data_IF_443361941181
#
_entry.id   IF_443361941181
#
_cell.length_a   1.000
_cell.length_b   1.000
_cell.length_c   1.000
_cell.angle_alpha   90.00
_cell.angle_beta   90.00
_cell.angle_gamma   90.00
#
_symmetry.space_group_name_H-M   'P 1'
#
loop_
_entity.id
_entity.type
_entity.pdbx_description
1 polymer ?
#
# COMPACT_ATOMS: atom_id res chain seq x y z
N UNK A 1 -2.50 0.34 28.93
CA UNK A 1 -1.77 -1.57 29.09
C UNK A 1 -2.09 -1.47 27.74
N UNK A 2 -3.58 -1.34 26.72
CA UNK A 2 -3.04 -1.54 25.23
C UNK A 2 -2.51 -0.92 24.95
N UNK A 3 -2.89 0.85 24.53
CA UNK A 3 -2.14 1.75 24.22
C UNK A 3 -0.50 1.58 24.47
N UNK A 4 0.04 1.07 25.43
CA UNK A 4 1.77 0.64 25.74
C UNK A 4 2.07 -0.20 24.43
N UNK A 5 1.09 -1.67 24.88
CA UNK A 5 1.52 -2.69 23.67
C UNK A 5 1.55 -2.17 22.03
N UNK A 6 0.34 -1.04 22.22
CA UNK A 6 0.21 -0.86 20.53
C UNK A 6 1.54 -0.08 20.32
N UNK A 7 2.37 0.68 21.30
CA UNK A 7 3.56 1.48 21.19
C UNK A 7 4.38 0.57 20.90
N UNK A 8 4.60 -0.58 22.00
CA UNK A 8 5.94 -1.55 21.84
C UNK A 8 5.65 -2.27 20.42
N UNK A 9 4.49 -2.46 19.59
CA UNK A 9 4.15 -3.20 18.13
C UNK A 9 5.22 -2.52 17.24
N UNK A 10 5.71 -1.53 17.36
CA UNK A 10 6.10 -0.37 16.51
C UNK A 10 5.71 -0.45 14.70
N UNK A 11 4.67 -0.22 14.69
CA UNK A 11 3.69 -0.56 13.36
C UNK A 11 3.26 1.05 13.35
N UNK A 12 3.47 1.39 11.34
CA UNK A 12 2.68 2.21 11.01
C UNK A 12 1.31 2.43 11.46
N UNK A 13 1.00 1.41 10.89
CA UNK A 13 -0.53 1.08 11.15
C UNK A 13 -0.83 -0.61 12.03
N UNK A 14 -2.16 -0.21 13.03
CA UNK A 14 -2.94 -1.39 13.75
C UNK A 14 -3.79 -1.33 12.99
N UNK A 15 -4.21 -1.98 12.37
CA UNK A 15 -5.37 -2.66 11.56
C UNK A 15 -6.87 -3.31 12.54
N UNK A 16 -8.06 -3.46 12.48
CA UNK A 16 -9.06 -3.77 12.88
C UNK A 16 -9.39 -5.25 12.63
N UNK A 17 -9.75 -6.16 13.10
CA UNK A 17 -10.76 -6.75 13.17
C UNK A 17 -12.38 -6.45 12.82
N UNK A 18 -12.90 -6.48 11.80
CA UNK A 18 -13.81 -5.75 11.06
C UNK A 18 -15.29 -6.54 10.88
N UNK A 19 -16.08 -6.53 11.47
CA UNK A 19 -17.80 -7.18 11.17
C UNK A 19 -18.72 -6.01 10.60
N UNK A 20 -19.19 -6.59 9.28
CA UNK A 20 -20.10 -6.37 9.04
C UNK A 20 -21.40 -5.78 10.02
N UNK A 21 -22.58 -5.16 9.29
CA UNK A 21 -23.69 -5.15 9.74
C UNK A 21 -24.47 -5.99 10.27
N UNK A 22 -24.71 -7.63 9.96
CA UNK A 22 -24.77 -8.33 10.12
C UNK A 22 -23.94 -9.36 11.67
N UNK A 23 -22.81 -8.82 12.14
CA UNK A 23 -22.16 -9.46 12.51
C UNK A 23 -21.21 -10.29 11.95
N UNK A 24 -20.82 -10.41 10.59
CA UNK A 24 -20.01 -10.87 10.21
C UNK A 24 -18.80 -10.72 9.77
N UNK A 25 -17.89 -11.64 10.01
CA UNK A 25 -16.43 -11.57 9.77
C UNK A 25 -16.52 -11.05 8.14
N UNK A 26 -15.64 -9.41 8.60
CA UNK A 26 -15.30 -9.17 6.98
C UNK A 26 -14.02 -9.41 6.41
N UNK A 27 -13.29 -10.08 5.32
CA UNK A 27 -12.13 -10.07 5.14
C UNK A 27 -11.21 -8.97 4.77
N UNK A 28 -10.36 -8.38 6.07
CA UNK A 28 -10.11 -7.08 5.86
C UNK A 28 -8.69 -7.49 5.34
N UNK A 29 -8.13 -8.38 5.96
CA UNK A 29 -6.29 -9.05 5.13
C UNK A 29 -6.39 -8.52 4.06
N UNK A 30 -5.29 -7.65 3.84
CA UNK A 30 -4.61 -7.48 2.47
C UNK A 30 -3.98 -7.87 2.24
N UNK A 31 -3.52 -9.24 1.49
CA UNK A 31 -2.35 -9.85 1.00
C UNK A 31 -2.04 -9.49 -0.67
N UNK A 32 -0.88 -9.27 -1.20
CA UNK A 32 -0.40 -9.32 -2.23
C UNK A 32 0.21 -10.79 -2.78
N UNK A 33 -0.40 -10.95 -3.98
CA UNK A 33 -0.33 -12.00 -4.79
C UNK A 33 0.74 -11.90 -5.94
N UNK A 34 1.14 -12.73 -6.90
CA UNK A 34 1.87 -12.51 -8.04
C UNK A 34 0.65 -12.87 -8.84
N UNK A 35 0.26 -12.58 -9.89
CA UNK A 35 -0.70 -12.80 -10.86
C UNK A 35 0.44 -12.47 -12.48
N UNK A 36 0.98 -13.55 -12.10
CA UNK A 36 2.27 -13.06 -13.70
C UNK A 36 2.86 -12.30 -13.12
N UNK A 37 2.85 -11.53 -14.23
CA UNK A 37 3.95 -10.13 -13.67
C UNK A 37 2.91 -8.46 -13.25
N UNK A 38 1.47 -9.32 -13.11
CA UNK A 38 0.99 -8.54 -11.98
C UNK A 38 0.78 -8.73 -11.07
N UNK A 39 0.91 -7.38 -9.56
CA UNK A 39 0.59 -7.36 -8.41
C UNK A 39 -1.29 -7.84 -8.60
N UNK A 40 -1.58 -8.92 -7.85
CA UNK A 40 -3.06 -9.16 -7.08
C UNK A 40 -3.05 -8.12 -6.00
N UNK A 41 -4.08 -8.29 -5.20
CA UNK A 41 -4.73 -8.64 -3.48
C UNK A 41 -5.72 -9.09 -3.63
N UNK A 42 -5.22 -10.45 -2.92
CA UNK A 42 -6.32 -11.26 -2.10
C UNK A 42 -6.62 -10.31 -0.65
N UNK A 43 -7.90 -10.40 -0.15
CA UNK A 43 -9.03 -10.53 1.13
C UNK A 43 -8.77 -11.72 1.71
N UNK A 44 -8.03 -11.80 3.10
CA UNK A 44 -8.72 -12.78 3.84
C UNK A 44 -8.80 -12.33 4.97
N UNK A 45 -9.61 -13.33 5.76
CA UNK A 45 -10.03 -12.97 7.05
C UNK A 45 -9.09 -13.30 8.21
N UNK A 46 -9.14 -12.07 9.03
CA UNK A 46 -8.08 -12.09 10.19
C UNK A 46 -7.94 -13.27 10.75
N UNK A 47 -6.62 -13.72 10.96
CA UNK A 47 -6.57 -15.34 11.46
C UNK A 47 -5.59 -14.99 13.15
N UNK A 48 -4.59 -14.28 13.19
CA UNK A 48 -3.54 -14.45 14.38
C UNK A 48 -2.85 -12.92 14.38
N UNK A 49 -3.11 -12.59 15.74
CA UNK A 49 -2.62 -10.90 16.20
C UNK A 49 -0.86 -11.13 15.57
N UNK A 50 -1.00 -9.86 14.90
CA UNK A 50 0.31 -9.04 14.89
C UNK A 50 0.38 -9.96 12.98
N UNK A 51 -0.54 -10.58 12.77
CA UNK A 51 -0.66 -10.55 10.86
C UNK A 51 -0.05 -9.72 10.20
N UNK A 52 0.38 -9.80 8.77
CA UNK A 52 0.97 -8.43 7.81
C UNK A 52 -0.36 -8.22 7.40
N UNK A 53 -0.99 -7.12 6.95
CA UNK A 53 -1.64 -6.29 6.21
C UNK A 53 -0.82 -5.24 4.95
N UNK A 54 -0.67 -5.85 3.81
CA UNK A 54 -0.49 -4.59 2.77
C UNK A 54 -0.87 -3.12 3.05
N UNK A 55 -2.35 -2.99 3.16
CA UNK A 55 -2.72 -1.55 3.50
C UNK A 55 -3.29 -1.68 4.70
N UNK A 56 -4.59 -0.46 4.96
CA UNK A 56 -5.45 0.07 6.01
C UNK A 56 -6.73 -0.54 5.34
N UNK A 57 -7.48 -1.94 5.82
CA UNK A 57 -9.02 -1.86 4.91
C UNK A 57 -9.84 -0.90 5.37
N UNK A 58 -10.34 -0.11 4.49
CA UNK A 58 -11.14 1.19 4.40
C UNK A 58 -10.48 2.46 5.57
N UNK A 59 -9.16 2.39 5.49
CA UNK A 59 -8.41 3.70 6.22
C UNK A 59 -8.88 3.15 7.50
N UNK A 60 -9.46 1.87 8.22
CA UNK A 60 -9.56 1.91 9.64
C UNK A 60 -8.32 1.57 10.26
N UNK A 61 -7.52 1.99 11.67
CA UNK A 61 -6.60 1.70 12.26
C UNK A 61 -6.14 2.77 12.96
N UNK A 62 -5.57 2.26 13.93
CA UNK A 62 -5.12 3.10 14.89
C UNK A 62 -3.66 3.57 14.21
N UNK A 63 -3.00 4.36 13.63
CA UNK A 63 -1.94 5.11 13.25
C UNK A 63 -0.41 5.61 14.36
N UNK A 64 0.54 5.69 14.11
CA UNK A 64 1.89 6.15 14.87
C UNK A 64 1.67 7.16 13.71
N UNK A 65 1.53 8.22 14.42
CA UNK A 65 1.16 10.09 14.03
C UNK A 65 3.01 10.20 13.31
N UNK A 66 3.73 9.52 14.15
CA UNK A 66 5.67 10.29 13.21
C UNK A 66 5.39 9.27 11.94
N UNK A 67 5.14 7.70 12.28
CA UNK A 67 5.26 7.19 11.03
C UNK A 67 4.49 7.54 10.03
N UNK A 68 2.95 7.84 9.77
CA UNK A 68 2.17 8.22 8.69
C UNK A 68 2.83 9.55 8.49
N UNK A 69 3.44 10.78 9.09
CA UNK A 69 4.01 11.90 8.84
C UNK A 69 5.11 11.68 7.83
N UNK A 70 5.88 10.58 8.17
CA UNK A 70 7.00 10.17 7.41
C UNK A 70 6.83 9.84 6.25
N UNK A 71 5.74 8.54 6.20
CA UNK A 71 5.18 7.98 5.14
C UNK A 71 4.67 8.75 4.24
N UNK A 72 4.68 10.52 5.12
CA UNK A 72 4.08 11.64 3.56
C UNK A 72 2.36 11.19 3.56
N UNK A 73 1.77 10.52 4.35
CA UNK A 73 0.00 10.38 4.65
C UNK A 73 -0.25 9.66 3.45
N UNK A 74 -1.75 9.75 3.00
CA UNK A 74 -2.66 9.38 1.87
C UNK A 74 -2.14 10.06 0.72
N UNK A 75 -2.38 10.02 -0.30
CA UNK A 75 -1.71 10.29 -1.56
C UNK A 75 -2.98 11.39 -2.22
N UNK A 76 -3.00 12.75 -1.96
CA UNK A 76 -4.17 13.36 -2.26
C UNK A 76 -4.36 13.71 -3.96
N UNK A 77 -3.29 13.14 -4.52
CA UNK A 77 -3.44 13.14 -5.98
C UNK A 77 -3.58 12.00 -6.98
N UNK A 78 -4.30 11.08 -5.76
CA UNK A 78 -4.72 9.40 -6.55
C UNK A 78 -6.18 9.40 -5.67
N UNK A 79 -7.26 9.54 -6.62
CA UNK A 79 -8.34 10.09 -6.08
C UNK A 79 -9.01 8.92 -5.99
N UNK A 80 -8.77 7.25 -6.57
CA UNK A 80 -9.24 5.92 -6.45
C UNK A 80 -8.94 5.82 -5.19
N UNK A 81 -9.86 5.57 -4.23
CA UNK A 81 -9.52 5.09 -2.76
C UNK A 81 -8.89 3.40 -2.35
N UNK A 82 -9.42 2.72 -3.45
CA UNK A 82 -8.41 1.43 -3.49
C UNK A 82 -6.66 1.87 -4.29
N UNK A 83 -6.82 2.23 -5.12
CA UNK A 83 -4.88 2.74 -5.69
C UNK A 83 -4.38 3.95 -4.34
N UNK A 84 -4.92 4.64 -3.62
CA UNK A 84 -4.54 5.45 -2.74
C UNK A 84 -4.39 4.64 -1.23
N UNK A 85 -5.17 3.72 -1.06
CA UNK A 85 -4.94 3.21 0.08
C UNK A 85 -3.49 2.07 -0.02
N UNK A 86 -3.49 1.44 -1.45
CA UNK A 86 -2.31 0.15 -1.81
C UNK A 86 -1.80 1.33 -1.71
N UNK A 87 -1.30 2.47 -2.44
CA UNK A 87 0.16 3.42 -2.70
C UNK A 87 0.70 3.63 -1.17
N UNK A 88 -0.19 3.69 -0.16
CA UNK A 88 0.09 3.86 1.35
C UNK A 88 0.82 2.73 2.08
N UNK A 89 0.13 1.61 1.61
CA UNK A 89 0.36 0.64 2.15
C UNK A 89 1.42 -0.26 1.58
N UNK A 90 1.96 -0.04 0.02
CA UNK A 90 3.04 -0.09 -0.83
C UNK A 90 4.21 0.80 0.21
N UNK A 91 4.12 1.87 0.26
CA UNK A 91 5.18 2.75 0.57
C UNK A 91 5.66 2.33 2.15
N UNK A 92 4.88 1.95 2.95
CA UNK A 92 4.94 1.40 4.58
C UNK A 92 6.11 0.62 4.16
N UNK A 93 5.70 -0.75 3.59
CA UNK A 93 6.28 -1.82 3.13
C UNK A 93 7.99 -1.37 2.75
N UNK A 94 7.86 -0.72 1.16
CA UNK A 94 8.84 -0.20 0.67
C UNK A 94 9.97 0.52 1.57
N UNK A 95 9.31 1.33 2.08
CA UNK A 95 10.41 2.00 3.62
C UNK A 95 10.82 1.55 4.39
N UNK A 96 10.29 -0.01 4.99
CA UNK A 96 10.54 -0.81 6.47
C UNK A 96 9.92 -0.25 7.60
N UNK A 97 8.38 0.09 7.03
CA UNK A 97 7.36 0.22 8.22
C UNK A 97 6.51 -0.89 7.76
N UNK A 98 5.78 -1.42 8.74
CA UNK A 98 4.97 -2.50 9.16
C UNK A 98 3.26 -2.07 9.25
N UNK A 99 2.01 -2.63 8.29
CA UNK A 99 0.90 -2.92 8.97
C UNK A 99 0.30 -3.80 9.72
N UNK A 100 0.34 -3.80 10.79
CA UNK A 100 -0.12 -5.06 11.74
C UNK A 100 -1.35 -5.12 12.32
N UNK A 101 -2.12 -6.62 11.96
CA UNK A 101 -3.26 -6.68 12.44
C UNK A 101 -3.12 -6.91 14.30
N UNK A 102 -4.03 -6.33 15.18
CA UNK A 102 -4.40 -6.19 16.50
C UNK A 102 -5.79 -6.75 16.78
N UNK A 103 -6.00 -7.71 17.15
CA UNK A 103 -6.83 -8.85 17.31
C UNK A 103 -7.68 -8.13 19.03
N UNK A 104 -7.52 -6.81 20.06
CA UNK A 104 -7.67 -6.55 20.75
C UNK A 104 -8.77 -5.48 20.04
N UNK A 105 -8.38 -4.63 18.87
CA UNK A 105 -8.95 -3.67 18.29
C UNK A 105 -10.44 -4.18 17.59
N UNK A 106 -11.34 -3.99 17.42
CA UNK A 106 -12.60 -4.33 16.72
C UNK A 106 -13.94 -3.00 16.44
N UNK A 107 -14.17 -3.64 15.08
CA UNK A 107 -15.07 -2.53 14.61
C UNK A 107 -15.88 -3.43 13.87
N UNK A 108 -17.29 -2.41 14.37
CA UNK A 108 -18.49 -3.00 13.32
C UNK A 108 -19.00 -1.79 12.25
N UNK A 109 -19.20 -2.33 11.06
CA UNK A 109 -19.99 -1.45 10.05
C UNK A 109 -21.28 -0.97 10.46
N UNK A 110 -21.62 0.14 10.68
CA UNK A 110 -23.51 0.87 11.01
C UNK A 110 -24.01 0.46 9.60
N UNK A 111 -23.46 0.59 8.39
CA UNK A 111 -24.17 0.08 7.21
C UNK A 111 -23.28 -0.30 6.29
N UNK A 112 -23.51 -1.02 5.12
CA UNK A 112 -23.15 -1.98 4.03
C UNK A 112 -21.74 -0.85 3.60
N UNK A 113 -20.63 -1.79 3.83
CA UNK A 113 -19.47 -1.95 3.29
C UNK A 113 -19.20 -1.17 1.68
N UNK A 114 -18.43 -0.53 1.51
CA UNK A 114 -18.36 0.03 0.38
C UNK A 114 -17.78 -0.60 -0.99
N UNK A 115 -18.38 -1.06 -1.97
CA UNK A 115 -17.85 -1.52 -3.07
C UNK A 115 -16.33 -0.93 -3.54
N UNK A 116 -15.04 -1.51 -3.49
CA UNK A 116 -13.61 -1.12 -4.03
C UNK A 116 -13.78 -1.15 -5.88
N UNK A 117 -13.24 -0.25 -6.43
CA UNK A 117 -13.30 0.15 -7.37
C UNK A 117 -11.68 -0.47 -7.93
N UNK A 118 -11.22 -1.65 -8.39
CA UNK A 118 -10.19 -1.78 -8.65
C UNK A 118 -9.67 -1.41 -9.79
N UNK A 119 -10.70 -1.14 -10.75
CA UNK A 119 -10.34 -0.87 -12.51
C UNK A 119 -8.92 -0.15 -12.42
N UNK A 120 -8.24 -0.54 -13.60
CA UNK A 120 -6.58 -0.06 -13.46
C UNK A 120 -7.34 1.22 -14.48
N UNK A 121 -7.09 2.49 -13.67
CA UNK A 121 -7.22 4.27 -14.29
C UNK A 121 -5.97 4.73 -14.41
N UNK A 122 -6.02 6.16 -14.26
CA UNK A 122 -5.14 7.37 -14.21
C UNK A 122 -4.30 6.91 -13.05
N UNK A 123 -4.68 6.71 -11.19
CA UNK A 123 -4.82 6.82 -10.63
C UNK A 123 -4.06 5.50 -10.00
N UNK A 124 -3.98 4.27 -11.00
CA UNK A 124 -3.25 3.26 -10.88
C UNK A 124 -1.92 3.49 -11.88
N UNK A 125 -1.63 4.44 -12.59
CA UNK A 125 -0.58 5.24 -13.43
C UNK A 125 0.47 6.02 -12.46
N UNK A 126 -0.32 6.15 -11.70
CA UNK A 126 0.64 7.05 -10.42
C UNK A 126 1.06 6.10 -9.35
N UNK A 127 -0.10 5.57 -8.91
CA UNK A 127 0.33 4.34 -8.11
C UNK A 127 1.19 3.28 -8.70
N UNK A 128 1.44 2.79 -9.59
CA UNK A 128 2.47 2.14 -10.27
C UNK A 128 3.78 2.79 -10.43
N UNK A 129 3.85 4.07 -10.63
CA UNK A 129 5.08 5.11 -10.83
C UNK A 129 5.57 5.36 -9.58
N UNK A 130 5.12 5.20 -8.27
CA UNK A 130 5.94 5.49 -7.08
C UNK A 130 6.00 3.98 -6.30
N UNK A 131 5.30 2.94 -6.92
CA UNK A 131 5.63 1.67 -5.34
C UNK A 131 6.21 0.74 -6.64
N UNK A 132 6.07 0.55 -7.59
CA UNK A 132 5.93 -0.61 -8.50
C UNK A 132 6.58 -0.52 -9.84
N UNK A 133 7.44 0.40 -10.12
CA UNK A 133 8.02 0.89 -10.96
C UNK A 133 9.34 1.21 -10.47
N UNK A 134 10.01 1.87 -9.35
CA UNK A 134 11.39 2.24 -8.76
C UNK A 134 11.57 0.59 -7.92
N UNK A 135 13.30 0.95 -8.45
CA UNK A 135 14.00 -0.19 -8.38
C UNK A 135 15.11 0.28 -7.04
N UNK A 136 15.62 -0.52 -6.53
CA UNK A 136 15.94 -0.41 -5.21
C UNK A 136 17.20 -1.19 -5.20
N UNK A 137 18.38 0.09 -5.35
CA UNK A 137 19.58 -0.34 -5.92
C UNK A 137 20.65 -0.28 -4.45
N UNK A 138 20.06 -1.37 -3.04
CA UNK A 138 20.67 -1.26 -1.95
C UNK A 138 20.30 0.04 -0.77
N UNK A 139 21.02 1.15 -1.65
CA UNK A 139 20.78 2.14 -0.31
C UNK A 139 20.28 3.58 -0.69
N UNK A 140 19.18 3.01 -1.97
CA UNK A 140 18.29 4.60 -2.42
C UNK A 140 17.43 3.62 -4.01
N UNK A 141 16.30 3.73 -4.25
CA UNK A 141 15.67 3.94 -5.33
C UNK A 141 15.70 4.47 -6.09
N UNK A 142 15.86 4.12 -7.40
CA UNK A 142 15.65 5.16 -8.43
C UNK A 142 14.33 4.62 -9.35
N UNK A 143 13.57 5.54 -9.93
CA UNK A 143 12.88 5.48 -11.09
C UNK A 143 13.49 5.39 -12.80
N UNK A 144 13.83 3.95 -13.30
CA UNK A 144 14.60 4.08 -14.62
C UNK A 144 13.86 4.56 -15.43
N UNK A 145 14.91 5.61 -16.31
CA UNK A 145 14.09 6.34 -17.64
C UNK A 145 13.44 5.14 -18.63
N UNK A 146 14.14 3.78 -18.64
CA UNK A 146 13.53 2.86 -19.51
C UNK A 146 12.04 2.71 -19.11
N UNK A 147 11.10 3.03 -18.04
CA UNK A 147 9.83 2.77 -17.97
C UNK A 147 9.25 3.74 -18.46
N UNK A 148 10.12 4.89 -18.84
CA UNK A 148 8.86 6.11 -19.95
C UNK A 148 8.28 5.52 -20.67
N UNK A 149 8.65 4.93 -21.59
CA UNK A 149 8.23 3.97 -22.92
C UNK A 149 7.04 3.32 -22.39
N UNK A 150 7.46 1.98 -21.39
CA UNK A 150 6.28 1.26 -20.89
C UNK A 150 5.33 2.05 -20.20
N UNK A 151 5.34 3.13 -19.54
CA UNK A 151 4.23 3.20 -19.10
C UNK A 151 3.48 4.52 -20.11
N UNK A 152 3.79 5.07 -21.15
CA UNK A 152 3.67 5.73 -22.15
C UNK A 152 2.56 4.99 -23.00
N UNK A 153 2.98 3.83 -23.38
CA UNK A 153 2.59 2.82 -24.00
C UNK A 153 0.91 2.17 -23.38
N UNK A 154 0.96 1.89 -21.58
CA UNK A 154 -0.51 1.75 -20.85
C UNK A 154 -1.15 2.50 -20.25
N UNK A 155 -0.36 3.89 -20.25
CA UNK A 155 -1.48 5.11 -19.46
C UNK A 155 -2.68 5.25 -20.08
N UNK A 156 -2.74 5.13 -21.53
CA UNK A 156 -3.47 5.95 -21.87
C UNK A 156 -3.77 7.47 -22.48
N UNK A 157 -2.82 7.86 -21.62
CA UNK A 157 -2.88 8.82 -21.66
C UNK A 157 -2.08 9.75 -23.03
N UNK A 158 -2.39 11.13 -23.37
CA UNK A 158 -1.17 11.51 -24.52
C UNK A 158 -0.22 11.79 -24.16
N UNK A 159 1.39 12.12 -25.18
CA UNK A 159 2.46 11.45 -24.73
C UNK A 159 3.16 12.79 -24.28
N UNK A 160 2.59 14.15 -23.95
CA UNK A 160 2.98 15.08 -22.95
C UNK A 160 2.60 15.02 -21.62
N UNK A 161 1.06 14.70 -21.39
CA UNK A 161 0.71 14.33 -19.78
C UNK A 161 1.22 13.06 -19.72
N UNK A 162 1.94 12.14 -20.09
CA UNK A 162 2.00 10.80 -19.71
C UNK A 162 3.93 11.48 -19.38
N UNK A 163 4.44 12.38 -19.94
CA UNK A 163 5.61 12.80 -19.68
C UNK A 163 5.94 13.37 -18.58
N UNK A 164 4.56 14.40 -18.41
CA UNK A 164 4.83 15.55 -17.02
C UNK A 164 4.57 14.50 -16.10
N UNK A 165 3.77 13.25 -16.00
CA UNK A 165 3.52 12.30 -14.87
C UNK A 165 4.48 11.61 -14.47
N UNK A 166 5.45 11.70 -15.62
CA UNK A 166 6.26 10.00 -15.47
C UNK A 166 7.33 11.32 -14.65
N UNK A 167 7.94 12.19 -15.19
CA UNK A 167 8.67 13.47 -14.40
C UNK A 167 8.33 13.65 -12.55
N UNK A 168 7.39 14.23 -13.18
CA UNK A 168 6.76 14.26 -11.30
C UNK A 168 7.20 12.85 -10.40
N UNK A 169 6.78 11.76 -10.76
CA UNK A 169 7.00 10.51 -9.81
C UNK A 169 8.26 10.40 -9.84
N UNK A 170 9.43 10.59 -10.94
CA UNK A 170 10.59 10.67 -10.92
C UNK A 170 11.21 11.33 -9.80
N UNK A 171 10.90 12.56 -10.10
CA UNK A 171 11.43 13.76 -9.02
C UNK A 171 11.41 13.48 -7.36
N UNK A 172 9.82 12.79 -7.32
CA UNK A 172 9.50 12.52 -6.13
C UNK A 172 10.05 11.62 -5.61
N UNK A 173 10.75 10.12 -6.35
CA UNK A 173 11.22 9.38 -6.07
C UNK A 173 12.57 9.52 -5.43
N UNK A 174 13.25 10.52 -6.91
CA UNK A 174 14.84 11.21 -6.41
C UNK A 174 14.34 11.88 -4.99
N UNK A 175 13.46 12.33 -4.85
CA UNK A 175 13.70 13.21 -3.45
C UNK A 175 13.02 12.33 -2.11
N UNK A 176 12.90 10.87 -2.02
CA UNK A 176 12.40 9.95 -1.15
C UNK A 176 13.34 8.90 -1.40
N UNK A 177 14.60 8.74 -2.14
CA UNK A 177 15.08 7.29 -2.93
C UNK A 177 15.40 6.58 -1.37
N UNK A 178 16.35 7.40 -0.75
CA UNK A 178 16.80 6.91 0.64
C UNK A 178 15.75 5.93 1.68
N UNK A 179 14.64 6.76 1.42
CA UNK A 179 13.92 5.75 2.46
C UNK A 179 13.59 4.38 2.14
N UNK A 180 13.81 4.09 0.47
CA UNK A 180 13.33 2.85 0.23
C UNK A 180 14.48 1.76 0.59
N UNK A 181 13.96 0.73 1.39
CA UNK A 181 14.26 -0.71 1.89
C UNK A 181 14.52 -1.48 1.32
N UNK A 182 13.27 -1.72 0.16
CA UNK A 182 13.16 -2.65 -0.97
C UNK A 182 12.23 -2.19 -2.00
N UNK A 183 11.91 -3.34 -2.94
CA UNK A 183 11.32 -2.85 -4.44
C UNK A 183 10.05 -3.93 -4.67
N UNK A 184 9.02 -3.53 -5.27
CA UNK A 184 7.83 -4.32 -5.10
C UNK A 184 8.19 -5.93 -5.73
N UNK A 185 9.35 -6.27 -6.08
CA UNK A 185 9.51 -7.56 -6.55
C UNK A 185 10.09 -8.28 -5.20
N UNK A 186 10.63 -8.01 -4.55
CA UNK A 186 10.86 -8.35 -2.86
C UNK A 186 9.99 -8.79 -2.26
N UNK A 187 9.12 -7.51 -2.14
CA UNK A 187 7.44 -7.58 -1.07
C UNK A 187 6.63 -9.05 -1.49
N UNK A 188 6.51 -9.45 -3.01
CA UNK A 188 5.69 -10.45 -2.68
C UNK A 188 6.20 -11.61 -2.63
N UNK A 189 7.62 -11.99 -3.06
CA UNK A 189 8.04 -12.90 -2.21
C UNK A 189 8.63 -12.99 -0.67
N UNK A 190 8.74 -12.33 0.06
CA UNK A 190 8.50 -11.77 1.11
C UNK A 190 7.10 -11.85 2.02
N UNK A 191 6.59 -12.02 1.25
CA UNK A 191 4.69 -12.53 1.73
C UNK A 191 4.34 -13.70 1.71
N UNK A 192 5.20 -14.94 0.97
CA UNK A 192 4.74 -15.99 1.57
C UNK A 192 4.96 -16.53 2.92
N UNK A 193 3.81 -17.20 3.56
CA UNK A 193 4.07 -17.83 4.66
C UNK A 193 4.70 -19.13 4.37
N UNK A 194 5.98 -18.93 4.08
CA UNK A 194 6.73 -20.13 3.52
C UNK A 194 7.99 -20.08 4.05
N UNK A 195 8.88 -18.82 4.70
CA UNK A 195 9.49 -18.29 5.81
C UNK A 195 9.45 -18.52 7.12
#
# INVERSE_FOLDING_TARGET
RFFDKVVDLDAACLVPMLSDVSGSLVPSMSHPAQSGKALKVVQLPPRKDGEKSLYPFDACGIYSREKFSQLGGFDWTIGNPYWQKLDFGMRSWLWGETIRYAQALKLNYDGQSPSLDTTPDGDYGRFWLKNLAPVNSGDSAVLPRSRLLSYMARSRKGPKAAFDEFKAARDWVEACAYRFKGDASRLADLWDPLS
#
